data_IF_945817944600
#
_entry.id   IF_945817944600
#
_cell.length_a   1.000
_cell.length_b   1.000
_cell.length_c   1.000
_cell.angle_alpha   90.00
_cell.angle_beta   90.00
_cell.angle_gamma   90.00
#
_symmetry.space_group_name_H-M   'P 1'
#
loop_
_entity.id
_entity.type
_entity.pdbx_description
1 polymer ?
#
# COMPACT_ATOMS: atom_id res chain seq x y z
N UNK A 1 3.88 3.55 15.36
CA UNK A 1 4.32 3.34 13.80
C UNK A 1 3.43 2.18 13.66
N UNK A 2 3.19 1.16 14.75
CA UNK A 2 2.27 -0.09 13.91
C UNK A 2 1.05 0.54 13.34
N UNK A 3 0.21 1.38 14.06
CA UNK A 3 -1.10 1.88 13.60
C UNK A 3 -0.80 2.90 12.04
N UNK A 4 0.16 3.58 11.57
CA UNK A 4 0.42 3.91 10.55
C UNK A 4 0.56 3.02 9.28
N UNK A 5 1.01 1.61 9.99
CA UNK A 5 1.45 0.64 8.88
C UNK A 5 -0.12 -0.26 8.62
N UNK A 6 -0.79 -0.57 9.31
CA UNK A 6 -2.12 -0.86 9.31
C UNK A 6 -3.04 -0.21 8.40
N UNK A 7 -3.24 1.54 8.99
CA UNK A 7 -3.97 2.59 7.89
C UNK A 7 -3.30 2.21 6.54
N UNK A 8 -1.91 2.14 6.45
CA UNK A 8 -1.53 2.12 4.72
C UNK A 8 -1.97 0.77 3.96
N UNK A 9 -1.85 -0.31 4.90
CA UNK A 9 -2.13 -1.32 4.55
C UNK A 9 -3.72 -1.79 3.76
N UNK A 10 -5.05 -1.07 5.14
CA UNK A 10 -6.12 -0.87 4.61
C UNK A 10 -6.28 -0.05 3.91
N UNK A 11 -6.18 1.40 3.34
CA UNK A 11 -6.65 2.44 2.36
C UNK A 11 -5.58 1.55 1.29
N UNK A 12 -4.41 1.10 0.80
CA UNK A 12 -3.97 0.36 -0.18
C UNK A 12 -5.08 -0.65 -0.43
N UNK A 13 -5.64 -1.67 0.30
CA UNK A 13 -6.69 -2.60 -0.39
C UNK A 13 -7.62 -2.39 -0.73
N UNK A 14 -8.48 -1.09 -0.05
CA UNK A 14 -9.50 -0.48 -0.58
C UNK A 14 -9.49 0.35 -1.72
N UNK A 15 -8.27 1.16 -1.82
CA UNK A 15 -7.99 1.89 -3.56
C UNK A 15 -7.79 0.61 -4.25
N UNK A 16 -7.13 -0.88 -4.23
CA UNK A 16 -7.32 -2.23 -4.95
C UNK A 16 -8.52 -2.86 -5.55
N UNK A 17 -9.44 -2.70 -4.55
CA UNK A 17 -10.36 -3.30 -4.66
C UNK A 17 -11.30 -2.26 -5.17
N UNK A 18 -11.51 -0.89 -4.87
CA UNK A 18 -11.90 0.18 -5.69
C UNK A 18 -11.52 0.46 -7.15
N UNK A 19 -10.37 0.34 -7.54
CA UNK A 19 -9.83 0.59 -8.86
C UNK A 19 -10.13 -0.98 -9.69
N UNK A 20 -10.06 -2.44 -9.30
CA UNK A 20 -11.05 -3.44 -9.65
C UNK A 20 -12.31 -3.14 -10.04
N UNK A 21 -13.38 -2.81 -8.93
CA UNK A 21 -14.76 -2.34 -9.30
C UNK A 21 -15.06 -1.55 -9.99
N UNK A 22 -14.58 -0.05 -10.27
CA UNK A 22 -14.57 1.05 -11.06
C UNK A 22 -13.60 1.70 -11.53
N UNK A 23 -12.87 1.01 -11.97
CA UNK A 23 -11.39 1.32 -13.16
C UNK A 23 -11.28 2.80 -12.54
N UNK A 24 -10.52 3.29 -13.26
CA UNK A 24 -9.91 4.74 -12.82
C UNK A 24 -10.63 5.57 -11.42
N UNK A 25 -11.91 5.48 -11.72
CA UNK A 25 -12.42 6.31 -11.03
C UNK A 25 -12.69 5.96 -9.56
N UNK A 26 -12.13 4.05 -9.04
CA UNK A 26 -11.86 4.02 -7.58
C UNK A 26 -10.73 4.20 -7.13
N UNK A 27 -9.82 5.01 -8.19
CA UNK A 27 -8.74 5.93 -7.61
C UNK A 27 -8.97 6.88 -6.62
N UNK A 28 -9.82 7.43 -6.34
CA UNK A 28 -10.85 7.90 -5.46
C UNK A 28 -10.48 7.76 -3.97
N UNK A 29 -10.40 6.59 -4.00
CA UNK A 29 -10.22 6.15 -2.46
C UNK A 29 -9.03 6.05 -1.88
N UNK A 30 -8.04 6.80 -2.82
CA UNK A 30 -6.68 7.17 -2.29
C UNK A 30 -6.33 8.68 -1.60
N UNK A 31 -7.72 9.55 -1.88
CA UNK A 31 -8.26 10.16 -0.78
C UNK A 31 -8.10 10.02 1.11
N UNK A 32 -8.36 8.74 1.08
CA UNK A 32 -8.36 8.21 2.14
C UNK A 32 -7.13 8.60 3.21
N UNK A 33 -5.77 8.52 2.15
CA UNK A 33 -4.81 9.15 2.86
C UNK A 33 -4.28 10.56 3.11
N UNK A 34 -5.45 11.51 2.95
CA UNK A 34 -5.51 12.93 3.51
C UNK A 34 -5.79 12.64 5.23
N UNK A 35 -5.90 11.46 5.69
CA UNK A 35 -6.37 10.89 6.79
C UNK A 35 -5.24 10.79 7.66
N UNK A 36 -3.82 10.15 7.16
CA UNK A 36 -2.47 9.40 7.46
C UNK A 36 -1.84 10.76 8.39
N UNK A 37 -2.02 12.22 8.45
CA UNK A 37 -1.58 12.93 9.16
C UNK A 37 -2.20 12.86 10.84
N UNK A 38 -3.76 12.64 10.85
CA UNK A 38 -4.83 12.31 11.55
C UNK A 38 -4.09 10.89 12.40
N UNK A 39 -4.30 10.16 11.93
CA UNK A 39 -3.61 8.65 12.15
C UNK A 39 -1.76 8.37 12.91
N UNK A 40 -0.99 9.21 12.16
CA UNK A 40 0.05 9.29 12.72
C UNK A 40 -0.04 10.53 14.16
N UNK A 41 -0.83 11.42 14.20
CA UNK A 41 -0.85 11.54 14.99
C UNK A 41 -1.56 11.21 16.78
N UNK A 42 -2.67 10.18 15.93
CA UNK A 42 -2.97 9.40 17.34
C UNK A 42 -2.16 7.69 17.40
N UNK A 43 -1.38 7.58 16.82
CA UNK A 43 -0.01 6.75 16.75
C UNK A 43 0.64 7.11 17.71
N UNK A 44 0.75 8.45 19.23
CA UNK A 44 1.70 8.63 19.86
C UNK A 44 2.54 8.30 20.13
N UNK A 45 3.62 8.39 19.13
CA UNK A 45 5.50 7.92 19.22
C UNK A 45 6.08 9.08 19.22
N UNK A 46 7.24 8.97 19.82
CA UNK A 46 7.99 9.65 20.16
C UNK A 46 8.42 9.88 18.61
N UNK A 47 9.60 11.26 18.37
CA UNK A 47 10.53 11.14 17.57
C UNK A 47 10.62 9.95 17.14
N UNK A 48 10.94 9.18 15.93
CA UNK A 48 11.01 7.94 15.68
C UNK A 48 12.78 7.73 16.31
N UNK A 49 13.33 6.99 17.22
CA UNK A 49 14.88 6.27 17.87
C UNK A 49 15.20 5.83 16.62
N UNK A 50 16.53 6.16 16.06
CA UNK A 50 17.16 5.16 15.27
C UNK A 50 16.84 4.10 14.97
N UNK A 51 16.81 2.76 15.86
CA UNK A 51 16.51 1.43 15.95
C UNK A 51 14.91 1.84 15.10
N UNK A 52 13.91 2.50 15.01
CA UNK A 52 12.83 2.50 14.11
C UNK A 52 12.78 3.55 12.85
N UNK A 53 14.07 4.15 12.83
CA UNK A 53 14.56 4.33 11.40
C UNK A 53 15.16 3.56 10.48
N UNK A 54 15.82 2.45 11.19
CA UNK A 54 16.66 1.33 10.75
C UNK A 54 15.53 0.44 10.28
N UNK A 55 14.44 0.31 11.08
CA UNK A 55 13.14 -0.57 10.59
C UNK A 55 12.37 -0.23 9.47
N UNK A 56 12.44 1.19 9.69
CA UNK A 56 12.13 2.08 8.60
C UNK A 56 12.49 1.25 6.94
N UNK A 57 13.70 1.99 7.31
CA UNK A 57 14.24 1.18 5.80
C UNK A 57 14.50 -0.21 5.26
N UNK A 58 13.84 -1.15 6.33
CA UNK A 58 13.96 -2.41 6.53
C UNK A 58 12.57 -2.38 5.48
N UNK A 59 11.92 -1.84 5.96
CA UNK A 59 10.39 -1.74 5.54
C UNK A 59 10.07 -1.70 4.44
N UNK A 60 11.08 -0.49 3.72
CA UNK A 60 11.61 0.36 2.23
C UNK A 60 11.73 -1.23 1.23
N UNK A 61 12.41 -2.09 1.88
CA UNK A 61 13.40 -2.62 0.99
C UNK A 61 12.80 -3.88 1.14
N UNK A 62 11.79 -4.31 2.07
CA UNK A 62 10.96 -5.49 1.56
C UNK A 62 9.58 -5.42 1.22
N UNK A 63 8.77 -3.92 0.72
CA UNK A 63 7.75 -3.36 0.20
C UNK A 63 8.38 -3.40 -1.03
N UNK A 64 9.79 -3.03 -1.55
CA UNK A 64 9.89 -3.13 -2.68
C UNK A 64 9.42 -4.38 -3.31
N UNK A 65 10.32 -5.58 -3.06
CA UNK A 65 9.78 -6.83 -3.26
C UNK A 65 8.65 -7.03 -3.64
N UNK A 66 7.80 -6.84 -2.61
CA UNK A 66 6.80 -7.27 -2.91
C UNK A 66 6.38 -6.43 -4.15
N UNK A 67 6.42 -5.54 -3.88
CA UNK A 67 5.80 -4.60 -5.23
C UNK A 67 6.36 -5.12 -6.69
N UNK A 68 7.26 -5.76 -6.91
CA UNK A 68 7.96 -5.63 -8.00
C UNK A 68 7.58 -7.39 -8.14
N UNK A 69 7.36 -8.08 -7.56
CA UNK A 69 6.18 -9.50 -7.67
C UNK A 69 4.62 -9.57 -8.37
N UNK A 70 4.38 -7.67 -7.54
CA UNK A 70 2.81 -7.25 -7.73
C UNK A 70 2.99 -6.83 -9.62
N UNK A 71 3.54 -6.33 -9.64
CA UNK A 71 4.17 -5.48 -11.03
C UNK A 71 4.26 -6.38 -12.06
N UNK A 72 4.75 -7.84 -11.57
CA UNK A 72 4.51 -8.91 -12.76
C UNK A 72 3.55 -9.51 -12.35
N UNK A 73 2.63 -9.79 -11.65
CA UNK A 73 1.36 -9.95 -11.76
C UNK A 73 0.75 -9.45 -12.41
N UNK A 74 0.38 -7.83 -12.28
CA UNK A 74 -0.47 -6.99 -12.98
C UNK A 74 0.07 -6.83 -14.44
N UNK A 75 1.26 -7.44 -15.07
CA UNK A 75 1.47 -7.65 -15.98
C UNK A 75 1.20 -9.14 -17.40
N UNK A 76 1.40 -9.86 -16.22
CA UNK A 76 0.49 -11.52 -16.72
C UNK A 76 -0.52 -11.57 -16.49
N UNK A 77 -1.59 -10.82 -15.69
CA UNK A 77 -2.92 -10.53 -15.54
C UNK A 77 -3.50 -9.64 -16.44
N UNK A 78 -2.55 -8.72 -17.50
CA UNK A 78 -3.07 -7.49 -17.99
C UNK A 78 -4.32 -7.60 -18.91
N UNK A 79 -4.73 -8.40 -19.43
CA UNK A 79 -5.68 -8.87 -20.54
C UNK A 79 -7.03 -9.62 -19.50
N UNK A 80 -7.03 -9.26 -18.38
CA UNK A 80 -8.12 -9.71 -17.69
C UNK A 80 -8.88 -8.87 -17.18
N UNK A 81 -10.25 -8.55 -17.43
CA UNK A 81 -11.01 -7.66 -17.47
C UNK A 81 -12.43 -8.29 -15.93
N UNK A 82 -11.88 -6.96 -14.70
CA UNK A 82 -12.70 -6.96 -13.75
C UNK A 82 -13.75 -6.73 -13.82
N UNK A 83 -15.34 -6.63 -13.69
CA UNK A 83 -16.10 -5.78 -13.67
C UNK A 83 -16.54 -4.57 -14.72
N UNK A 84 -15.78 -4.85 -16.07
CA UNK A 84 -15.63 -4.34 -17.22
C UNK A 84 -14.29 -3.47 -17.29
N UNK A 85 -13.89 -3.76 -16.17
CA UNK A 85 -12.03 -2.96 -16.59
C UNK A 85 -11.53 -3.43 -16.41
N UNK A 86 -10.33 -3.52 -17.89
CA UNK A 86 -9.07 -4.14 -18.12
C UNK A 86 -7.86 -4.07 -16.92
N UNK A 87 -7.65 -4.89 -16.27
CA UNK A 87 -6.31 -4.55 -15.80
C UNK A 87 -5.11 -3.68 -16.45
N UNK A 88 -4.98 -4.17 -17.41
CA UNK A 88 -3.73 -3.04 -18.16
C UNK A 88 -3.99 -1.51 -18.49
N UNK A 89 -5.33 -1.54 -18.62
CA UNK A 89 -5.16 -0.19 -18.07
C UNK A 89 -5.20 0.56 -17.43
N UNK A 90 -5.02 -0.30 -15.80
CA UNK A 90 -5.39 0.56 -15.10
C UNK A 90 -3.99 0.00 -14.14
N UNK A 91 -2.84 -0.23 -15.13
CA UNK A 91 -1.51 -1.07 -14.24
C UNK A 91 -0.89 -0.18 -13.17
N UNK A 92 -0.92 1.15 -13.79
CA UNK A 92 0.29 2.51 -12.84
C UNK A 92 -0.98 2.60 -11.78
N UNK A 93 -2.27 2.31 -11.24
CA UNK A 93 -2.98 2.54 -10.14
C UNK A 93 -3.12 1.71 -9.52
N UNK A 94 -2.71 0.10 -10.01
CA UNK A 94 -2.74 -0.81 -9.15
C UNK A 94 -1.48 -0.90 -8.55
N UNK A 95 -0.64 -0.07 -9.56
CA UNK A 95 1.19 -0.76 -9.18
C UNK A 95 1.14 0.24 -7.98
N UNK A 96 0.72 1.76 -8.05
CA UNK A 96 1.18 2.93 -6.97
C UNK A 96 -0.09 2.43 -5.55
N UNK A 97 -1.09 1.53 -5.48
CA UNK A 97 -2.01 1.04 -4.42
C UNK A 97 -1.31 -0.04 -3.71
N UNK A 98 -0.44 -0.78 -4.58
CA UNK A 98 0.06 -2.08 -4.28
C UNK A 98 1.35 -1.58 -3.33
N UNK A 99 1.96 -0.73 -4.12
CA UNK A 99 3.31 0.16 -3.13
C UNK A 99 2.64 0.12 -1.79
N UNK A 100 1.58 0.63 -1.24
CA UNK A 100 1.27 1.62 -0.49
C UNK A 100 0.59 0.43 0.26
N UNK A 101 -0.01 -0.54 0.07
CA UNK A 101 -0.57 -2.11 0.75
C UNK A 101 0.71 -2.46 1.29
N UNK A 102 1.48 -3.61 0.30
CA UNK A 102 2.37 -3.75 0.80
C UNK A 102 3.51 -3.17 1.78
N UNK A 103 3.42 -1.86 1.57
CA UNK A 103 4.40 -0.81 2.61
C UNK A 103 3.75 -1.21 4.12
N UNK A 104 2.50 -0.92 4.23
CA UNK A 104 2.15 -1.37 5.34
C UNK A 104 1.92 -2.94 5.58
N UNK A 105 2.10 -4.03 5.16
CA UNK A 105 2.00 -5.27 5.35
C UNK A 105 3.77 -5.55 5.68
N UNK A 106 4.70 -4.78 4.62
CA UNK A 106 5.89 -5.11 5.26
C UNK A 106 6.45 -4.22 6.54
N UNK A 107 5.82 -3.33 7.22
CA UNK A 107 5.90 -2.69 7.99
C UNK A 107 5.34 -3.07 9.67
N UNK A 108 4.26 -3.97 9.13
CA UNK A 108 3.81 -4.94 9.86
C UNK A 108 4.50 -5.99 10.24
N UNK A 109 5.24 -6.86 9.30
CA UNK A 109 6.17 -7.91 9.27
C UNK A 109 7.12 -7.45 10.08
N UNK A 110 8.10 -6.31 9.63
CA UNK A 110 9.14 -6.07 10.21
C UNK A 110 8.80 -5.61 11.46
N UNK A 111 8.10 -4.73 11.94
CA UNK A 111 7.46 -3.93 13.66
C UNK A 111 7.56 -4.95 14.36
N UNK A 112 6.68 -5.86 14.38
CA UNK A 112 6.34 -7.17 14.94
C UNK A 112 6.92 -8.10 15.25
N UNK A 113 8.48 -8.32 14.38
CA UNK A 113 9.89 -9.05 14.43
C UNK A 113 10.42 -8.66 15.09
N UNK A 114 11.20 -6.83 15.05
CA UNK A 114 11.44 -6.19 15.16
C UNK A 114 12.03 -5.91 17.10
#
# INVERSE_FOLDING_TARGET
MITRFWFESIVGLVCIIGILLFGKAGFVCFALFALLPVVTRLSKGNKPDERELQLFYKTGNLSLVLTIIVIYLISRLSDIVVNGHRIGDNWMLLSVTSIIMFHGIAGLIVFHRG
#
